data_IF_826833494449
#
_entry.id   IF_826833494449
#
_cell.length_a   1.000
_cell.length_b   1.000
_cell.length_c   1.000
_cell.angle_alpha   90.00
_cell.angle_beta   90.00
_cell.angle_gamma   90.00
#
_symmetry.space_group_name_H-M   'P 1'
#
loop_
_entity.id
_entity.type
_entity.pdbx_description
1 polymer ?
#
# COMPACT_ATOMS: atom_id res chain seq x y z
N UNK A 1 -44.28 11.54 -57.04
CA UNK A 1 -42.97 12.34 -57.86
C UNK A 1 -41.99 10.73 -57.09
N UNK A 2 -41.71 9.52 -57.90
CA UNK A 2 -40.43 9.91 -58.34
C UNK A 2 -39.74 10.55 -57.66
N UNK A 3 -38.07 9.96 -57.21
CA UNK A 3 -37.34 8.61 -57.60
C UNK A 3 -35.80 8.15 -56.60
N UNK A 4 -35.86 6.88 -56.63
CA UNK A 4 -34.55 6.34 -57.11
C UNK A 4 -32.94 6.73 -56.36
N UNK A 5 -32.44 6.03 -55.59
CA UNK A 5 -31.59 4.61 -56.07
C UNK A 5 -30.20 4.96 -56.67
N UNK A 6 -29.29 4.39 -56.14
CA UNK A 6 -27.92 3.83 -56.97
C UNK A 6 -27.05 4.45 -55.77
N UNK A 7 -26.19 3.56 -54.72
CA UNK A 7 -25.65 2.39 -54.90
C UNK A 7 -24.27 2.34 -56.06
N UNK A 8 -23.03 2.34 -54.88
CA UNK A 8 -21.78 1.64 -55.30
C UNK A 8 -20.44 2.12 -54.99
N UNK A 9 -19.98 0.82 -53.80
CA UNK A 9 -18.32 0.74 -53.80
C UNK A 9 -17.56 1.08 -53.17
N UNK A 10 -17.11 0.27 -51.67
CA UNK A 10 -15.38 0.06 -51.38
C UNK A 10 -14.31 0.19 -52.11
N UNK A 11 -13.19 0.58 -51.33
CA UNK A 11 -12.62 0.24 -50.02
C UNK A 11 -11.67 1.15 -50.02
N UNK A 12 -11.40 1.57 -48.67
CA UNK A 12 -10.06 1.37 -47.52
C UNK A 12 -9.69 1.59 -46.36
N UNK A 13 -9.38 0.23 -45.65
CA UNK A 13 -8.26 0.04 -44.47
C UNK A 13 -8.43 1.52 -43.45
N UNK A 14 -8.84 1.62 -42.66
CA UNK A 14 -8.22 2.09 -41.59
C UNK A 14 -8.14 1.41 -40.07
N UNK A 15 -7.23 0.65 -39.83
CA UNK A 15 -7.54 0.34 -38.38
C UNK A 15 -7.57 0.97 -37.17
N UNK A 16 -8.52 1.20 -36.91
CA UNK A 16 -8.77 2.21 -35.27
C UNK A 16 -8.98 1.17 -34.41
N UNK A 17 -7.74 0.71 -33.93
CA UNK A 17 -7.56 0.02 -32.65
C UNK A 17 -8.20 0.82 -31.62
N UNK A 18 -9.12 0.60 -30.73
CA UNK A 18 -9.10 1.36 -29.13
C UNK A 18 -8.11 0.90 -28.45
N UNK A 19 -6.65 1.65 -28.09
CA UNK A 19 -5.47 1.45 -27.03
C UNK A 19 -6.58 1.03 -25.84
N UNK A 20 -6.93 0.19 -25.07
CA UNK A 20 -7.23 0.33 -23.90
C UNK A 20 -6.38 0.50 -23.02
N UNK A 21 -6.33 1.62 -22.27
CA UNK A 21 -5.44 1.94 -21.49
C UNK A 21 -5.76 1.73 -20.40
N UNK A 22 -5.11 0.74 -19.89
CA UNK A 22 -5.68 0.02 -18.43
C UNK A 22 -4.56 0.31 -17.43
N UNK A 23 -4.88 0.66 -16.42
CA UNK A 23 -3.56 1.48 -15.25
C UNK A 23 -3.14 0.01 -14.67
N UNK A 24 -2.19 -0.12 -15.11
CA UNK A 24 -1.02 -1.70 -14.47
C UNK A 24 -0.13 -0.58 -13.55
N UNK A 25 -0.42 -0.60 -12.12
CA UNK A 25 0.07 0.04 -11.40
C UNK A 25 0.86 -0.44 -10.07
N UNK A 26 -0.07 -1.66 -9.97
CA UNK A 26 0.30 -2.86 -8.24
C UNK A 26 1.97 -3.29 -9.42
N UNK A 27 2.09 -3.85 -10.18
CA UNK A 27 3.22 -4.74 -10.82
C UNK A 27 3.91 -4.20 -11.03
N UNK A 28 3.79 -2.69 -11.55
CA UNK A 28 5.00 -2.05 -11.84
C UNK A 28 6.19 -1.81 -10.94
N UNK A 29 6.25 -1.64 -9.38
CA UNK A 29 6.51 -1.42 -8.00
C UNK A 29 7.73 -2.71 -8.20
N UNK A 30 7.16 -3.85 -7.89
CA UNK A 30 7.74 -5.10 -7.79
C UNK A 30 8.88 -5.91 -9.01
N UNK A 31 8.39 -5.40 -10.07
CA UNK A 31 9.34 -5.28 -11.39
C UNK A 31 10.58 -4.09 -11.19
N UNK A 32 10.38 -3.08 -10.61
CA UNK A 32 11.28 -2.16 -10.58
C UNK A 32 12.59 -2.55 -9.44
N UNK A 33 12.25 -3.41 -8.82
CA UNK A 33 13.17 -3.47 -7.49
C UNK A 33 13.78 -5.11 -7.43
N UNK A 34 13.96 -5.47 -8.93
CA UNK A 34 15.11 -6.94 -9.28
C UNK A 34 15.97 -6.29 -9.27
N UNK A 35 17.14 -7.07 -8.91
CA UNK A 35 18.76 -6.79 -9.10
C UNK A 35 19.07 -6.54 -10.29
N UNK A 36 18.38 -7.18 -11.01
CA UNK A 36 19.05 -7.23 -13.04
C UNK A 36 17.57 -6.85 -13.61
N UNK A 37 16.81 -5.61 -14.27
CA UNK A 37 16.30 -4.64 -14.97
C UNK A 37 16.70 -5.16 -16.16
N UNK A 38 15.83 -5.67 -17.53
CA UNK A 38 16.26 -5.72 -19.07
C UNK A 38 16.08 -4.00 -19.35
N UNK A 39 16.68 -3.60 -19.96
CA UNK A 39 16.98 -1.87 -20.59
C UNK A 39 15.75 -1.65 -20.53
N UNK A 40 14.58 -2.21 -21.10
CA UNK A 40 13.15 -1.24 -21.43
C UNK A 40 12.92 -1.40 -19.56
N UNK A 41 12.64 -2.52 -19.14
CA UNK A 41 11.97 -2.07 -17.64
C UNK A 41 12.89 -1.41 -16.54
N UNK A 42 14.07 -0.90 -17.03
CA UNK A 42 14.62 0.62 -16.95
C UNK A 42 14.17 1.55 -16.78
N UNK A 43 13.75 1.70 -18.11
CA UNK A 43 13.59 2.96 -19.10
C UNK A 43 12.06 3.61 -18.88
N UNK A 44 11.12 2.00 -18.06
CA UNK A 44 9.63 2.13 -17.50
C UNK A 44 9.93 2.58 -16.33
N UNK A 45 10.52 2.05 -15.29
CA UNK A 45 10.67 2.09 -13.99
C UNK A 45 11.27 3.41 -13.77
N UNK A 46 12.42 3.89 -14.39
CA UNK A 46 12.35 5.53 -14.44
C UNK A 46 11.63 6.60 -15.02
N UNK A 47 10.84 5.80 -16.36
CA UNK A 47 9.51 7.01 -16.21
C UNK A 47 8.59 7.30 -15.00
N UNK A 48 8.00 6.17 -14.30
CA UNK A 48 7.30 5.60 -13.24
C UNK A 48 8.49 6.42 -11.98
N UNK A 49 9.64 6.30 -11.81
CA UNK A 49 10.12 7.42 -10.44
C UNK A 49 9.82 8.75 -10.89
N UNK A 50 10.04 9.41 -12.37
CA UNK A 50 9.74 10.87 -12.40
C UNK A 50 8.31 11.20 -12.27
N UNK A 51 7.28 10.04 -12.59
CA UNK A 51 6.16 10.72 -12.08
C UNK A 51 6.07 10.31 -10.80
N UNK A 52 6.74 9.58 -9.96
CA UNK A 52 6.25 9.48 -8.35
C UNK A 52 6.47 11.07 -7.94
N UNK A 53 8.02 11.36 -7.88
CA UNK A 53 8.65 12.33 -7.65
C UNK A 53 7.87 13.51 -8.05
N UNK A 54 7.31 13.81 -8.92
CA UNK A 54 6.16 14.74 -10.00
C UNK A 54 4.85 14.92 -8.88
N UNK A 55 4.29 13.65 -8.70
CA UNK A 55 3.04 13.35 -7.92
C UNK A 55 3.43 13.84 -6.37
N UNK A 56 4.66 13.58 -6.30
CA UNK A 56 4.87 14.41 -4.42
C UNK A 56 5.13 15.82 -4.80
N UNK A 57 6.15 16.23 -5.30
CA UNK A 57 5.65 17.76 -5.70
C UNK A 57 4.84 18.10 -5.54
N UNK A 58 3.37 17.59 -6.50
CA UNK A 58 2.42 18.39 -6.76
C UNK A 58 1.40 18.04 -5.54
N UNK A 59 2.06 17.23 -4.65
CA UNK A 59 1.58 17.20 -3.08
C UNK A 59 1.64 18.00 -2.35
N UNK A 60 3.44 18.14 -2.63
CA UNK A 60 3.48 19.09 -1.45
C UNK A 60 3.13 20.89 -1.67
N UNK A 61 3.02 20.86 -3.04
CA UNK A 61 2.32 22.40 -3.61
C UNK A 61 1.13 22.05 -2.48
N UNK A 62 0.28 21.65 -3.05
CA UNK A 62 -1.71 21.02 -2.38
C UNK A 62 -1.34 21.84 -1.09
N UNK A 63 -0.38 20.77 -0.10
CA UNK A 63 -0.08 20.90 1.41
C UNK A 63 0.32 22.63 1.65
N UNK A 64 0.89 22.72 0.65
CA UNK A 64 1.45 24.45 1.09
C UNK A 64 0.27 25.38 0.54
N UNK A 65 -0.39 25.30 -0.56
CA UNK A 65 -1.43 25.96 -0.49
C UNK A 65 -2.43 26.02 0.13
N UNK A 66 -2.67 25.17 1.69
CA UNK A 66 -3.36 25.13 2.32
C UNK A 66 -3.01 26.12 3.37
N UNK A 67 -1.71 25.93 4.01
CA UNK A 67 -1.14 27.06 5.12
C UNK A 67 -0.10 28.62 4.68
N UNK A 68 -0.52 28.47 3.89
CA UNK A 68 0.64 30.16 2.96
C UNK A 68 -0.95 31.12 3.82
N UNK A 69 -0.31 32.67 3.92
CA UNK A 69 -1.40 33.48 3.91
C UNK A 69 -1.87 33.95 2.68
N UNK A 70 -0.84 33.70 1.59
CA UNK A 70 -1.21 34.21 0.04
C UNK A 70 -1.26 32.79 -0.96
N UNK A 71 -2.54 32.23 -1.27
CA UNK A 71 -2.29 31.26 -2.03
C UNK A 71 -1.57 31.69 -3.74
N UNK A 72 -2.45 32.63 -3.99
CA UNK A 72 -1.88 33.67 -5.11
C UNK A 72 -0.70 33.81 -5.53
N UNK A 73 0.32 34.43 -4.73
CA UNK A 73 1.23 34.77 -4.68
C UNK A 73 2.15 32.91 -5.27
N UNK A 74 1.57 32.35 -3.99
CA UNK A 74 2.48 30.83 -4.60
C UNK A 74 2.27 29.85 -5.25
N UNK A 75 1.14 30.43 -6.20
CA UNK A 75 0.80 29.55 -7.83
C UNK A 75 1.49 30.24 -8.76
N UNK A 76 1.91 31.86 -8.44
CA UNK A 76 2.00 32.56 -9.78
C UNK A 76 4.07 32.26 -9.37
N UNK A 77 4.49 32.58 -8.51
CA UNK A 77 5.59 31.30 -8.29
C UNK A 77 6.00 29.86 -8.49
N UNK A 78 5.36 28.94 -8.23
CA UNK A 78 5.05 27.68 -9.11
C UNK A 78 5.16 28.19 -10.40
N UNK A 79 4.34 28.66 -11.20
CA UNK A 79 3.79 28.75 -12.59
C UNK A 79 5.32 29.46 -13.09
N UNK A 80 5.75 30.36 -12.39
CA UNK A 80 7.57 30.60 -12.82
C UNK A 80 8.65 29.74 -13.23
N UNK A 81 8.25 29.13 -11.71
CA UNK A 81 9.64 27.91 -11.35
C UNK A 81 9.20 26.69 -12.72
N UNK A 82 7.95 26.54 -13.07
CA UNK A 82 7.68 25.66 -14.52
C UNK A 82 8.34 25.87 -15.24
N UNK A 83 7.97 27.15 -15.65
CA UNK A 83 8.83 28.05 -16.72
C UNK A 83 9.78 28.09 -17.17
N UNK A 84 10.60 28.55 -16.36
CA UNK A 84 12.30 29.08 -15.98
C UNK A 84 12.96 27.52 -15.69
N UNK A 85 12.65 26.69 -15.30
CA UNK A 85 13.82 25.21 -14.46
C UNK A 85 12.57 24.17 -15.05
N UNK A 86 11.56 23.66 -15.22
CA UNK A 86 11.47 22.37 -15.14
C UNK A 86 11.18 22.37 -16.65
N UNK A 87 10.61 23.28 -17.55
CA UNK A 87 10.38 22.95 -18.94
C UNK A 87 11.89 23.43 -19.52
N UNK A 88 12.88 23.98 -18.96
CA UNK A 88 14.06 24.29 -19.60
C UNK A 88 14.66 22.80 -19.25
N UNK A 89 14.24 21.53 -18.43
CA UNK A 89 15.16 20.62 -18.36
C UNK A 89 15.02 19.61 -19.36
N UNK A 90 16.28 19.31 -20.11
CA UNK A 90 16.34 18.31 -20.74
C UNK A 90 16.50 16.47 -20.20
N UNK A 91 15.63 16.02 -20.17
CA UNK A 91 15.39 14.67 -19.95
C UNK A 91 15.78 14.07 -18.44
N UNK A 92 15.17 13.07 -17.79
CA UNK A 92 14.99 12.32 -16.80
C UNK A 92 15.69 12.88 -15.68
N UNK A 93 17.04 13.41 -15.17
CA UNK A 93 17.84 13.18 -14.17
C UNK A 93 17.88 14.76 -14.01
N UNK A 94 17.65 15.21 -15.13
CA UNK A 94 17.20 16.89 -14.90
C UNK A 94 15.50 16.82 -14.06
N UNK A 95 14.88 15.84 -14.72
CA UNK A 95 13.80 16.50 -13.80
C UNK A 95 13.13 16.25 -12.48
N UNK A 96 14.25 14.62 -12.36
CA UNK A 96 14.33 14.14 -10.71
C UNK A 96 14.76 15.44 -9.64
N UNK A 97 15.87 15.58 -10.64
CA UNK A 97 16.37 16.69 -9.62
C UNK A 97 15.74 18.03 -9.22
N UNK A 98 15.09 18.32 -10.00
CA UNK A 98 14.17 19.66 -10.24
C UNK A 98 13.17 19.28 -9.19
N UNK A 99 12.44 18.27 -9.69
CA UNK A 99 11.32 18.38 -8.58
C UNK A 99 11.52 17.73 -6.85
N UNK A 100 12.55 16.84 -6.98
CA UNK A 100 13.04 17.17 -5.74
C UNK A 100 13.87 18.16 -4.91
N UNK A 101 14.09 19.30 -5.50
CA UNK A 101 14.42 20.29 -4.87
C UNK A 101 13.67 21.00 -4.85
N UNK A 102 12.39 21.18 -5.63
CA UNK A 102 10.83 22.28 -5.21
C UNK A 102 10.29 21.69 -4.30
N UNK A 103 10.13 19.87 -4.29
CA UNK A 103 9.49 19.58 -2.82
C UNK A 103 9.98 19.88 -1.82
N UNK A 104 11.32 19.93 -1.73
CA UNK A 104 12.36 20.22 -0.35
C UNK A 104 12.12 22.04 -0.10
N UNK A 105 12.39 22.84 -0.79
CA UNK A 105 11.58 24.09 -1.00
C UNK A 105 10.06 24.14 -0.40
N UNK A 106 9.37 23.74 -1.27
CA UNK A 106 7.57 23.23 -0.91
C UNK A 106 7.40 23.09 0.75
N UNK A 107 8.02 22.19 1.19
CA UNK A 107 8.37 21.65 2.66
C UNK A 107 8.93 22.72 3.86
N UNK A 108 9.89 23.40 2.83
CA UNK A 108 9.99 24.75 3.73
C UNK A 108 9.48 25.60 3.89
N UNK A 109 8.67 26.15 2.92
CA UNK A 109 7.34 27.15 3.31
C UNK A 109 6.54 25.83 3.98
N UNK A 110 6.14 25.20 3.85
CA UNK A 110 4.54 24.43 5.35
C UNK A 110 5.46 24.73 6.18
N UNK A 111 6.91 23.82 6.56
CA UNK A 111 6.88 24.49 8.02
C UNK A 111 7.24 25.64 8.54
N UNK A 112 7.30 26.72 7.62
CA UNK A 112 7.60 28.21 7.85
C UNK A 112 6.05 28.54 8.45
N UNK A 113 5.22 28.13 7.32
CA UNK A 113 3.73 29.03 7.41
C UNK A 113 2.72 27.86 8.23
N UNK A 114 3.29 26.82 8.22
CA UNK A 114 1.56 26.22 9.13
C UNK A 114 1.50 26.69 10.36
N UNK A 115 0.34 27.00 10.58
CA UNK A 115 0.01 27.25 12.23
C UNK A 115 -0.18 26.01 13.23
N UNK A 116 0.93 26.23 13.97
CA UNK A 116 1.42 25.34 14.90
C UNK A 116 0.85 25.37 16.32
N UNK A 117 0.01 24.05 16.88
CA UNK A 117 -0.23 23.97 17.88
C UNK A 117 0.63 23.01 18.83
N UNK A 118 0.75 23.97 20.00
CA UNK A 118 1.57 23.25 21.01
C UNK A 118 1.39 22.97 22.13
N UNK A 119 0.24 23.38 22.56
CA UNK A 119 -0.68 22.74 23.73
C UNK A 119 -0.39 20.95 23.64
N UNK A 120 -0.46 20.87 25.17
CA UNK A 120 -0.88 19.30 25.60
C UNK A 120 -2.05 18.12 24.78
N UNK A 121 -1.59 17.14 24.29
CA UNK A 121 -3.04 16.71 23.80
C UNK A 121 -3.88 15.77 25.51
N UNK A 122 -4.92 16.20 25.45
CA UNK A 122 -5.64 15.02 26.54
C UNK A 122 -5.75 13.60 25.94
N UNK A 123 -6.31 12.74 26.86
CA UNK A 123 -6.94 11.69 26.01
C UNK A 123 -7.94 11.24 25.41
N UNK A 124 -8.85 12.84 24.77
CA UNK A 124 -9.77 13.00 24.62
C UNK A 124 -9.71 13.31 23.13
N UNK A 125 -8.39 14.47 22.99
CA UNK A 125 -8.30 14.70 21.87
C UNK A 125 -7.44 13.97 21.34
N UNK A 126 -6.50 12.76 21.52
CA UNK A 126 -5.51 11.63 21.39
C UNK A 126 -6.75 10.95 20.79
N UNK A 127 -7.67 10.63 21.32
CA UNK A 127 -8.66 9.54 20.68
C UNK A 127 -9.52 10.27 19.83
N UNK A 128 -9.86 11.41 19.58
CA UNK A 128 -11.13 12.22 18.51
C UNK A 128 -9.87 11.98 17.03
N UNK A 129 -8.66 12.40 17.45
CA UNK A 129 -7.34 12.42 16.64
C UNK A 129 -6.98 11.09 15.87
N UNK A 130 -7.11 9.99 16.75
CA UNK A 130 -7.35 8.99 16.39
C UNK A 130 -7.78 8.47 15.19
N UNK A 131 -9.66 8.94 15.65
CA UNK A 131 -10.98 8.44 15.13
C UNK A 131 -10.88 9.35 13.61
N UNK A 132 -10.72 10.17 13.80
CA UNK A 132 -10.75 11.60 12.64
C UNK A 132 -9.52 10.89 11.42
N UNK A 133 -8.08 10.15 11.84
CA UNK A 133 -7.35 10.03 10.87
C UNK A 133 -7.64 8.80 10.45
N UNK A 134 -8.16 8.10 10.96
CA UNK A 134 -8.64 6.52 10.80
C UNK A 134 -9.73 7.07 9.40
N UNK A 135 -10.64 7.70 9.94
CA UNK A 135 -11.84 8.02 8.59
C UNK A 135 -11.01 9.19 7.25
N UNK A 136 -9.96 9.86 7.80
CA UNK A 136 -9.27 9.67 6.40
C UNK A 136 -8.61 8.86 5.82
N UNK A 137 -8.17 7.29 6.39
CA UNK A 137 -7.23 6.42 5.70
C UNK A 137 -8.48 5.60 4.89
N UNK A 138 -9.90 5.24 5.70
CA UNK A 138 -10.79 4.24 4.94
C UNK A 138 -11.25 5.11 3.62
N UNK A 139 -11.26 6.62 3.19
CA UNK A 139 -11.08 7.20 2.14
C UNK A 139 -10.44 7.43 1.63
N UNK A 140 -8.92 6.73 1.69
CA UNK A 140 -7.83 7.12 1.27
C UNK A 140 -7.54 8.44 0.95
N UNK A 141 -7.30 9.33 1.52
CA UNK A 141 -7.08 10.48 2.21
C UNK A 141 -6.21 10.81 2.94
N UNK A 142 -5.84 10.03 3.76
CA UNK A 142 -4.65 10.07 4.66
C UNK A 142 -3.28 10.64 4.13
N UNK A 143 -2.97 10.12 2.99
CA UNK A 143 -1.50 10.14 2.28
C UNK A 143 -1.85 11.43 1.74
N UNK A 144 -3.00 12.22 1.93
CA UNK A 144 -3.09 13.84 1.23
C UNK A 144 -2.51 14.83 2.35
N UNK A 145 -2.17 14.10 3.28
CA UNK A 145 -1.39 14.74 4.57
C UNK A 145 -0.32 15.03 4.73
N UNK A 146 0.68 14.15 4.07
CA UNK A 146 2.11 13.62 4.19
C UNK A 146 3.06 14.90 3.61
N UNK A 147 3.74 15.15 5.09
CA UNK A 147 4.76 16.26 5.20
C UNK A 147 6.03 15.70 3.78
N UNK A 148 6.11 16.77 2.86
CA UNK A 148 7.10 16.66 2.05
C UNK A 148 8.71 16.39 2.46
N UNK A 149 9.09 14.85 2.47
CA UNK A 149 10.46 14.98 2.82
C UNK A 149 11.51 14.69 1.33
N UNK A 150 12.52 15.04 1.84
CA UNK A 150 14.26 14.90 0.59
C UNK A 150 14.72 13.54 0.77
N UNK A 151 14.63 12.93 -0.27
CA UNK A 151 15.35 11.81 -0.36
C UNK A 151 16.52 12.19 -0.59
N UNK A 152 18.05 11.31 0.43
CA UNK A 152 19.03 11.58 0.33
C UNK A 152 19.61 10.21 -0.51
N UNK A 153 18.96 9.43 -1.00
CA UNK A 153 19.87 8.71 -2.12
C UNK A 153 20.65 8.97 -3.30
N UNK A 154 21.74 8.48 -3.71
CA UNK A 154 23.14 8.77 -4.33
C UNK A 154 22.45 9.77 -6.00
N UNK A 155 21.17 9.65 -6.47
CA UNK A 155 21.31 10.22 -7.39
C UNK A 155 20.91 11.91 -7.36
N UNK A 156 21.18 12.57 -6.26
CA UNK A 156 20.86 13.56 -6.16
C UNK A 156 22.83 14.39 -6.54
N UNK A 157 22.61 14.71 -7.58
CA UNK A 157 24.23 15.17 -8.42
C UNK A 157 24.64 17.14 -8.08
N UNK A 158 23.25 17.22 -7.24
CA UNK A 158 23.49 17.83 -6.35
C UNK A 158 22.96 18.29 -5.27
N UNK A 159 23.92 18.64 -4.68
CA UNK A 159 24.07 19.21 -2.97
C UNK A 159 22.83 18.83 -2.31
N UNK A 160 22.20 18.50 -1.76
CA UNK A 160 20.44 19.31 -0.62
C UNK A 160 20.84 20.55 -0.31
N UNK A 161 19.67 21.05 -0.73
CA UNK A 161 19.93 22.49 0.24
C UNK A 161 20.47 21.82 2.09
N UNK A 162 21.51 23.15 3.22
CA UNK A 162 21.69 22.76 3.83
C UNK A 162 20.96 22.21 4.83
N UNK A 163 19.78 22.40 5.45
CA UNK A 163 18.50 22.67 6.35
C UNK A 163 17.59 21.03 5.95
N UNK A 164 18.19 20.61 4.72
CA UNK A 164 17.27 19.38 4.82
C UNK A 164 18.42 18.15 3.87
N UNK A 165 20.18 18.29 3.93
CA UNK A 165 20.75 17.40 4.12
C UNK A 165 21.13 16.64 4.91
N UNK A 166 21.00 15.86 5.20
CA UNK A 166 21.97 14.53 5.82
C UNK A 166 23.42 14.43 5.95
N UNK A 167 24.29 14.85 6.33
CA UNK A 167 25.89 15.50 6.23
C UNK A 167 26.56 14.51 6.77
N UNK A 168 27.60 14.03 5.73
CA UNK A 168 28.91 13.13 6.65
C UNK A 168 29.13 12.57 7.92
N UNK A 169 29.28 14.45 8.81
CA UNK A 169 29.62 14.16 10.24
C UNK A 169 28.29 13.21 10.88
N UNK A 170 27.05 13.31 10.69
CA UNK A 170 25.94 12.90 11.23
C UNK A 170 25.51 11.33 10.62
N UNK A 171 26.27 11.24 9.66
CA UNK A 171 26.51 9.72 9.44
C UNK A 171 27.53 8.80 10.16
N UNK A 172 28.25 9.57 10.29
CA UNK A 172 29.90 9.51 11.22
C UNK A 172 29.05 9.28 12.74
N UNK A 173 28.44 10.18 12.98
CA UNK A 173 28.23 10.22 14.46
C UNK A 173 27.35 8.90 14.35
N UNK A 174 25.76 8.66 14.16
CA UNK A 174 25.54 7.69 14.12
C UNK A 174 25.45 6.19 13.82
N UNK A 175 26.35 6.09 12.98
CA UNK A 175 27.26 4.88 12.94
C UNK A 175 28.29 4.46 13.81
N UNK A 176 28.83 5.44 14.78
CA UNK A 176 29.24 5.01 16.56
C UNK A 176 28.02 4.55 17.28
N UNK A 177 26.75 4.90 16.55
CA UNK A 177 25.89 4.24 17.91
C UNK A 177 25.60 2.77 17.11
N UNK A 178 25.95 2.33 18.19
CA UNK A 178 25.11 0.61 18.24
C UNK A 178 23.55 0.39 17.88
N UNK A 179 22.95 1.29 16.73
CA UNK A 179 21.65 1.23 16.67
C UNK A 179 21.10 -0.31 16.28
N UNK A 180 21.74 -0.93 15.98
CA UNK A 180 21.00 -2.23 15.65
C UNK A 180 20.84 -2.19 13.98
N UNK A 181 20.59 -1.22 13.05
CA UNK A 181 20.63 -0.81 11.79
C UNK A 181 21.26 -0.05 11.40
N UNK A 182 21.29 0.35 9.90
CA UNK A 182 22.28 1.08 8.87
C UNK A 182 21.70 2.32 9.26
N UNK A 183 22.91 3.39 9.59
CA UNK A 183 22.74 4.85 10.15
C UNK A 183 22.74 5.46 8.97
N UNK A 184 21.88 5.42 7.64
CA UNK A 184 21.56 5.64 6.50
C UNK A 184 20.09 6.49 6.18
N UNK A 185 20.11 7.49 6.03
CA UNK A 185 18.95 8.09 5.94
C UNK A 185 18.08 8.18 4.87
N UNK A 186 17.40 7.73 4.58
CA UNK A 186 16.58 8.22 3.05
C UNK A 186 15.83 9.41 2.91
N UNK A 187 15.03 9.62 3.84
CA UNK A 187 14.44 10.86 3.25
C UNK A 187 14.31 12.19 4.98
N UNK A 188 14.73 12.84 5.04
CA UNK A 188 15.02 14.23 5.46
C UNK A 188 13.63 15.15 5.15
N UNK A 189 12.72 15.12 6.61
CA UNK A 189 11.04 16.01 6.72
C UNK A 189 11.64 17.30 7.84
N UNK A 190 11.11 18.28 7.61
CA UNK A 190 11.15 19.14 8.31
C UNK A 190 9.86 19.88 8.83
N UNK A 191 9.48 20.08 9.98
CA UNK A 191 8.46 19.94 10.56
C UNK A 191 8.74 21.38 11.88
N UNK A 192 7.93 21.94 11.88
CA UNK A 192 8.22 23.12 13.09
C UNK A 192 6.75 22.48 14.34
N UNK A 193 7.77 22.45 15.69
CA UNK A 193 7.04 21.69 16.55
C UNK A 193 7.01 22.73 17.96
N UNK A 194 6.82 24.10 17.68
CA UNK A 194 6.08 24.84 18.40
C UNK A 194 6.22 26.31 17.80
N UNK A 195 5.23 26.64 17.82
CA UNK A 195 5.14 28.39 17.50
C UNK A 195 6.51 29.23 17.76
N UNK A 196 6.54 29.92 16.43
CA UNK A 196 8.10 30.42 16.44
C UNK A 196 8.99 29.94 16.09
N UNK A 197 9.24 28.77 16.01
CA UNK A 197 10.37 27.90 16.24
C UNK A 197 11.01 27.71 14.78
N UNK A 198 11.97 27.19 14.70
CA UNK A 198 12.72 26.75 13.73
C UNK A 198 12.58 25.70 13.40
N UNK A 199 12.35 25.16 12.14
CA UNK A 199 12.41 23.65 11.55
C UNK A 199 13.28 22.89 12.47
N UNK A 200 12.62 21.85 12.62
CA UNK A 200 13.44 20.65 13.30
C UNK A 200 13.61 19.34 12.03
N UNK A 201 14.73 18.88 12.00
CA UNK A 201 14.46 17.77 10.89
C UNK A 201 14.34 16.61 11.63
N UNK A 202 13.70 15.92 11.30
CA UNK A 202 13.39 14.22 11.26
C UNK A 202 14.05 13.23 10.27
N UNK A 203 14.18 12.40 10.30
CA UNK A 203 15.18 11.29 9.32
C UNK A 203 14.18 10.21 9.34
N UNK A 204 14.17 9.75 8.28
CA UNK A 204 13.49 8.20 8.27
C UNK A 204 14.90 6.96 7.69
N UNK A 205 14.93 6.45 8.50
CA UNK A 205 16.00 5.02 7.94
C UNK A 205 15.40 3.92 7.96
N UNK A 206 16.40 2.80 7.46
CA UNK A 206 15.81 1.42 7.73
C UNK A 206 15.88 1.02 8.83
N UNK A 207 15.44 0.73 9.60
CA UNK A 207 15.37 -0.41 11.07
C UNK A 207 15.54 -1.78 11.02
N UNK A 208 14.97 -2.42 9.97
CA UNK A 208 15.99 -4.12 9.85
C UNK A 208 14.40 -4.90 9.40
N UNK A 209 14.69 -6.01 9.41
CA UNK A 209 14.22 -7.18 9.38
C UNK A 209 14.38 -8.27 8.33
N UNK A 210 13.65 -9.25 8.18
CA UNK A 210 13.51 -9.44 6.61
C UNK A 210 12.57 -9.34 5.72
N UNK A 211 12.40 -8.01 6.15
CA UNK A 211 11.00 -6.95 5.34
C UNK A 211 11.77 -5.54 5.55
N UNK A 212 11.27 -4.72 4.63
CA UNK A 212 11.90 -3.30 4.79
C UNK A 212 10.87 -2.86 6.01
N UNK A 213 11.32 -2.17 6.77
CA UNK A 213 10.20 -1.22 7.57
C UNK A 213 11.27 -0.11 7.66
N UNK A 214 10.82 0.86 7.69
CA UNK A 214 10.72 2.80 7.71
C UNK A 214 10.46 3.21 9.27
N UNK A 215 11.71 4.31 9.43
CA UNK A 215 10.62 4.43 10.77
C UNK A 215 12.01 6.49 10.66
N UNK A 216 10.61 6.81 11.42
CA UNK A 216 11.17 8.09 11.43
C UNK A 216 11.57 8.74 12.48
N UNK A 217 12.60 9.50 13.00
CA UNK A 217 13.39 9.89 14.24
C UNK A 217 13.69 11.50 14.08
N UNK A 218 13.32 12.07 15.37
CA UNK A 218 13.76 13.27 14.99
C UNK A 218 15.69 13.36 14.86
N UNK A 219 15.92 14.06 14.24
CA UNK A 219 17.12 13.88 13.64
C UNK A 219 18.56 14.23 15.04
N UNK A 220 18.52 15.88 15.26
CA UNK A 220 19.39 16.46 16.54
C UNK A 220 18.81 15.21 17.49
N UNK A 221 17.61 15.16 17.86
CA UNK A 221 17.37 14.31 19.52
C UNK A 221 18.29 13.06 19.10
N UNK A 222 18.37 12.36 17.78
CA UNK A 222 18.97 11.01 17.83
C UNK A 222 20.52 11.17 17.99
N UNK A 223 20.90 12.41 17.05
CA UNK A 223 21.99 12.47 17.18
C UNK A 223 22.82 13.14 18.82
N UNK A 224 22.11 13.32 19.61
CA UNK A 224 22.37 13.52 21.21
C UNK A 224 21.77 12.47 22.32
N UNK A 225 21.34 11.94 21.92
CA UNK A 225 20.03 10.97 22.97
C UNK A 225 21.89 9.88 23.57
N UNK A 226 21.63 9.55 24.37
CA UNK A 226 22.75 8.93 25.67
C UNK A 226 21.54 7.57 25.81
N UNK A 227 22.46 6.32 25.95
CA UNK A 227 21.98 5.08 26.45
C UNK A 227 20.32 4.74 25.17
N UNK A 228 20.35 4.22 24.33
CA UNK A 228 19.49 4.27 23.48
C UNK A 228 18.49 5.12 23.25
N UNK A 229 18.21 5.78 24.25
CA UNK A 229 16.64 6.62 23.74
C UNK A 229 16.36 6.95 22.09
N UNK A 230 15.64 6.73 21.68
CA UNK A 230 15.78 6.72 19.98
C UNK A 230 14.64 8.40 20.03
N UNK A 231 14.14 9.08 21.38
CA UNK A 231 12.97 9.71 21.22
C UNK A 231 11.94 9.72 21.45
N UNK A 232 11.19 8.20 21.72
CA UNK A 232 10.50 7.41 21.66
C UNK A 232 9.66 7.94 22.94
N UNK A 233 8.55 8.10 23.64
CA UNK A 233 8.06 7.34 24.59
C UNK A 233 7.40 6.34 24.70
N UNK A 234 7.94 5.54 26.40
CA UNK A 234 7.38 4.40 26.14
C UNK A 234 5.97 4.51 26.66
N UNK A 235 5.46 3.52 26.31
CA UNK A 235 3.42 3.38 26.67
C UNK A 235 3.88 1.56 26.93
N UNK A 236 2.53 0.83 27.48
CA UNK A 236 2.40 -0.19 27.91
C UNK A 236 2.04 -0.85 26.47
N UNK A 237 2.97 -1.73 26.28
CA UNK A 237 2.71 -2.87 25.20
C UNK A 237 2.83 -3.90 25.36
N UNK A 238 1.60 -4.81 25.47
CA UNK A 238 1.86 -6.07 26.21
C UNK A 238 1.79 -7.38 25.14
N UNK A 239 1.42 -6.84 23.99
CA UNK A 239 1.35 -7.67 22.96
C UNK A 239 2.09 -7.46 21.71
N UNK A 240 3.30 -6.56 21.94
CA UNK A 240 4.34 -6.42 21.26
C UNK A 240 3.87 -5.78 19.92
N UNK A 241 2.72 -4.57 20.12
CA UNK A 241 1.55 -4.10 18.76
C UNK A 241 2.99 -3.18 17.75
N UNK A 242 3.96 -2.65 18.46
CA UNK A 242 4.37 -1.62 17.74
C UNK A 242 5.61 -2.73 16.61
N UNK A 243 6.27 -3.59 17.43
CA UNK A 243 6.85 -4.31 16.66
C UNK A 243 6.05 -4.78 15.04
N UNK A 244 4.69 -5.22 15.63
CA UNK A 244 3.91 -5.86 14.47
C UNK A 244 3.99 -4.57 13.04
N UNK A 245 3.21 -3.49 13.98
CA UNK A 245 2.77 -2.03 13.26
C UNK A 245 4.11 -1.88 12.41
N UNK A 246 5.17 -1.93 12.15
CA UNK A 246 6.18 -1.61 11.57
C UNK A 246 7.11 -2.85 10.24
N UNK A 247 6.46 -3.84 10.82
CA UNK A 247 6.84 -5.09 9.53
C UNK A 247 6.72 -4.77 8.36
N UNK A 248 7.34 -4.83 7.65
CA UNK A 248 6.01 -4.58 6.11
C UNK A 248 6.19 -2.87 6.18
N UNK A 249 6.21 -2.46 7.20
CA UNK A 249 5.80 -0.42 7.09
C UNK A 249 6.69 -0.15 7.17
N UNK A 250 6.35 1.55 7.12
CA UNK A 250 6.96 2.71 6.96
C UNK A 250 6.08 4.03 7.47
N UNK A 251 7.37 4.61 8.08
CA UNK A 251 6.83 5.86 8.89
C UNK A 251 6.79 6.75 7.20
N UNK A 252 5.37 8.02 7.83
CA UNK A 252 5.32 9.41 7.04
C UNK A 252 5.10 10.34 7.50
N UNK A 253 5.20 11.25 8.14
CA UNK A 253 4.69 12.59 8.86
C UNK A 253 3.50 13.39 7.73
N UNK A 254 2.85 13.61 8.65
CA UNK A 254 1.82 14.10 8.63
C UNK A 254 1.54 15.57 9.16
N UNK A 255 0.79 16.84 8.86
CA UNK A 255 0.43 17.80 9.66
C UNK A 255 -0.83 18.03 9.19
N UNK A 256 -1.86 17.71 10.60
CA UNK A 256 -3.49 17.71 10.57
C UNK A 256 -3.45 18.28 12.22
N UNK A 257 -4.64 20.01 11.85
CA UNK A 257 -4.94 20.32 12.73
C UNK A 257 -4.10 21.21 13.67
N UNK A 258 -3.42 21.08 12.63
CA UNK A 258 -1.74 22.19 13.70
C UNK A 258 -0.95 21.51 14.16
N UNK A 259 -0.74 20.23 13.96
CA UNK A 259 -0.14 19.54 15.23
C UNK A 259 0.63 18.86 14.04
N UNK A 260 1.82 17.87 14.44
CA UNK A 260 2.63 16.92 13.54
C UNK A 260 2.22 15.44 14.17
N UNK A 261 2.30 14.46 13.23
CA UNK A 261 1.90 13.16 13.46
C UNK A 261 2.94 12.42 12.64
N UNK A 262 2.91 10.89 13.55
CA UNK A 262 4.06 9.79 12.07
C UNK A 262 2.71 8.56 12.23
N UNK A 263 2.31 9.20 10.84
CA UNK A 263 2.16 8.05 10.63
C UNK A 263 2.79 6.66 10.12
N UNK A 264 2.42 5.32 10.92
CA UNK A 264 3.26 4.06 10.07
C UNK A 264 1.68 3.59 9.22
N UNK A 265 2.19 3.35 7.94
CA UNK A 265 1.13 2.47 7.27
C UNK A 265 2.63 1.28 6.59
N UNK A 266 1.54 0.35 5.50
CA UNK A 266 1.81 -0.56 4.32
C UNK A 266 2.80 0.60 3.36
N UNK A 267 4.01 0.02 3.31
CA UNK A 267 5.00 0.70 2.20
C UNK A 267 3.92 0.72 0.54
N UNK A 268 3.03 -0.43 0.29
CA UNK A 268 2.57 -0.21 -1.16
C UNK A 268 1.25 0.75 -0.58
N UNK A 269 0.91 0.79 0.49
CA UNK A 269 -0.39 1.65 0.19
C UNK A 269 -0.24 2.50 1.93
N UNK A 270 0.33 3.96 1.20
CA UNK A 270 0.03 4.79 2.83
C UNK A 270 -0.87 4.92 3.43
N UNK A 271 -1.84 4.86 2.52
CA UNK A 271 -3.29 4.67 3.19
C UNK A 271 -3.85 4.05 4.09
N UNK A 272 -3.25 2.55 4.03
CA UNK A 272 -3.41 1.74 4.79
C UNK A 272 -2.39 1.42 5.77
N UNK A 273 -2.94 2.66 6.85
CA UNK A 273 -2.06 2.69 8.45
C UNK A 273 -2.44 2.07 9.66
N UNK A 274 -1.10 1.41 10.27
CA UNK A 274 -1.66 0.53 11.57
C UNK A 274 -1.59 1.68 12.33
N UNK A 275 -0.82 2.48 12.68
CA UNK A 275 -0.14 3.22 13.67
C UNK A 275 -0.69 4.74 13.82
N UNK A 276 -0.78 5.68 14.35
CA UNK A 276 -0.86 7.09 14.44
C UNK A 276 -0.11 7.75 15.94
N UNK A 277 1.29 8.16 15.92
CA UNK A 277 2.24 8.40 16.71
C UNK A 277 1.99 10.21 16.74
N UNK A 278 2.36 10.98 17.95
CA UNK A 278 2.22 12.42 17.94
C UNK A 278 3.73 12.88 18.08
N UNK A 279 3.83 13.55 17.25
CA UNK A 279 5.03 14.63 17.65
C UNK A 279 4.94 15.79 18.99
N UNK A 280 5.83 15.98 19.42
CA UNK A 280 5.52 16.66 20.80
C UNK A 280 5.94 17.85 20.29
N UNK A 281 5.90 19.04 21.45
CA UNK A 281 6.88 20.18 20.93
C UNK A 281 8.50 19.90 21.68
N UNK A 282 8.70 19.21 22.46
CA UNK A 282 9.47 18.94 22.63
C UNK A 282 10.53 17.73 21.86
N UNK A 283 9.81 17.52 20.73
CA UNK A 283 10.52 16.97 19.77
C UNK A 283 10.63 15.12 19.83
N UNK A 284 9.72 14.72 20.92
CA UNK A 284 9.95 13.03 21.38
C UNK A 284 8.52 12.25 20.29
N UNK A 285 8.43 11.54 20.24
CA UNK A 285 7.49 11.00 19.47
C UNK A 285 6.51 9.86 20.39
N UNK A 286 5.13 10.58 20.34
CA UNK A 286 4.13 9.49 21.29
C UNK A 286 3.54 8.49 20.84
N UNK A 287 3.70 7.15 20.52
CA UNK A 287 2.33 6.35 20.18
C UNK A 287 1.20 6.98 21.05
N UNK A 288 -0.02 7.11 19.63
CA UNK A 288 -1.01 7.41 20.47
C UNK A 288 -2.19 6.38 20.06
N UNK A 289 -2.38 5.82 19.02
CA UNK A 289 -3.37 4.55 18.72
C UNK A 289 -2.46 3.58 17.97
N UNK A 290 -2.95 2.08 17.79
CA UNK A 290 -3.14 1.07 16.89
C UNK A 290 -4.58 1.44 15.99
N UNK A 291 -4.19 1.35 14.77
CA UNK A 291 -5.53 1.61 13.46
C UNK A 291 -5.82 -0.15 13.25
N UNK A 292 -7.16 -0.63 13.41
CA UNK A 292 -7.15 -1.77 12.10
C UNK A 292 -8.51 -1.85 11.88
N UNK A 293 -8.32 -1.98 10.31
CA UNK A 293 -9.18 -2.17 9.47
C UNK A 293 -10.09 -2.82 9.38
N UNK A 294 -11.25 -3.16 9.26
CA UNK A 294 -12.30 -4.02 8.69
C UNK A 294 -12.59 -4.29 7.31
N UNK A 295 -12.99 -5.00 7.09
CA UNK A 295 -13.45 -5.09 5.78
C UNK A 295 -15.20 -5.40 5.96
N UNK A 296 -15.93 -3.96 5.30
CA UNK A 296 -17.40 -3.87 5.24
C UNK A 296 -18.09 -4.69 4.42
N UNK A 297 -19.57 -4.48 4.17
CA UNK A 297 -20.24 -5.12 3.25
C UNK A 297 -19.76 -4.94 1.72
N UNK A 298 -20.11 -6.12 1.06
CA UNK A 298 -20.05 -5.83 -0.46
C UNK A 298 -20.86 -4.96 -1.06
N UNK A 299 -20.68 -3.73 -1.84
CA UNK A 299 -21.67 -3.03 -2.29
C UNK A 299 -21.61 -4.12 -4.21
N UNK A 300 -22.44 -3.68 -5.06
CA UNK A 300 -22.21 -4.02 -6.24
C UNK A 300 -22.29 -2.60 -7.05
N UNK A 301 -21.26 -2.69 -7.90
CA UNK A 301 -20.66 -1.98 -8.86
C UNK A 301 -21.55 -2.17 -10.41
N UNK A 302 -21.21 -3.40 -10.43
CA UNK A 302 -21.71 -3.88 -11.66
C UNK A 302 -22.41 -4.99 -12.26
N UNK A 303 -23.40 -5.58 -12.42
CA UNK A 303 -23.79 -7.05 -12.24
C UNK A 303 -24.29 -7.23 -13.53
N UNK A 304 -23.76 -8.98 -14.51
CA UNK A 304 -24.43 -9.06 -15.38
C UNK A 304 -25.70 -10.04 -15.18
N UNK A 305 -25.90 -10.22 -13.55
CA UNK A 305 -26.64 -11.35 -12.95
C UNK A 305 -26.76 -10.50 -11.85
N UNK A 306 -27.76 -9.56 -11.77
CA UNK A 306 -27.94 -8.49 -11.11
C UNK A 306 -28.34 -9.61 -9.34
N UNK A 307 -29.58 -10.12 -9.68
CA UNK A 307 -30.36 -11.27 -8.75
C UNK A 307 -29.08 -12.27 -7.55
N UNK A 308 -28.09 -12.52 -8.68
CA UNK A 308 -26.58 -13.46 -8.13
C UNK A 308 -26.28 -12.59 -7.04
N UNK A 309 -25.68 -11.34 -8.08
CA UNK A 309 -24.76 -10.10 -7.35
C UNK A 309 -25.23 -9.88 -6.14
N UNK A 310 -26.30 -9.23 -5.78
CA UNK A 310 -27.19 -9.02 -5.11
C UNK A 310 -26.98 -9.74 -3.67
N UNK A 311 -27.41 -11.11 -4.17
CA UNK A 311 -27.63 -12.35 -2.67
C UNK A 311 -26.54 -12.74 -2.12
N UNK A 312 -25.11 -12.40 -2.80
CA UNK A 312 -24.02 -12.37 -2.49
C UNK A 312 -23.49 -11.64 -1.63
N UNK A 313 -24.03 -10.19 -2.17
CA UNK A 313 -23.29 -9.22 -1.37
C UNK A 313 -24.12 -8.61 -0.06
N UNK A 314 -25.09 -9.34 -0.31
CA UNK A 314 -25.99 -8.81 1.31
C UNK A 314 -25.56 -10.33 1.94
N UNK A 315 -25.11 -11.50 1.62
CA UNK A 315 -24.80 -12.89 2.38
C UNK A 315 -26.00 -14.00 2.97
N UNK A 316 -26.93 -13.54 1.65
CA UNK A 316 -27.91 -14.36 1.53
C UNK A 316 -27.82 -16.01 0.95
N UNK A 317 -26.55 -15.57 0.34
CA UNK A 317 -25.74 -17.31 -0.24
C UNK A 317 -24.68 -17.35 0.25
N UNK A 318 -24.91 -18.57 1.19
CA UNK A 318 -23.21 -18.80 2.21
C UNK A 318 -22.10 -19.65 1.29
N UNK A 319 -21.11 -19.66 1.42
CA UNK A 319 -20.10 -20.13 0.32
C UNK A 319 -20.07 -21.70 1.00
N UNK A 320 -19.95 -22.42 -0.14
CA UNK A 320 -19.52 -24.07 0.12
C UNK A 320 -17.89 -24.01 1.10
N UNK A 321 -18.85 -24.92 1.96
CA UNK A 321 -17.69 -25.27 2.95
C UNK A 321 -16.76 -26.00 2.68
N UNK A 322 -15.16 -25.59 3.02
CA UNK A 322 -14.12 -26.06 2.75
C UNK A 322 -13.78 -27.15 3.64
N UNK A 323 -13.54 -28.11 3.32
CA UNK A 323 -13.22 -28.94 4.07
C UNK A 323 -11.58 -28.97 4.93
N UNK A 324 -11.06 -29.53 5.85
CA UNK A 324 -9.59 -29.33 6.19
C UNK A 324 -8.67 -30.28 5.17
N UNK A 325 -7.84 -30.29 4.39
CA UNK A 325 -7.28 -30.96 3.95
C UNK A 325 -6.71 -32.55 4.90
N UNK A 326 -6.31 -31.68 6.04
CA UNK A 326 -5.75 -33.06 7.23
C UNK A 326 -6.55 -33.67 7.23
N UNK A 327 -8.15 -33.42 7.32
CA UNK A 327 -8.94 -34.69 7.13
C UNK A 327 -9.66 -35.78 6.27
N UNK A 328 -8.50 -35.57 5.36
CA UNK A 328 -8.62 -36.64 4.20
C UNK A 328 -7.48 -37.15 4.08
N UNK A 329 -7.56 -39.03 3.63
CA UNK A 329 -6.58 -39.30 3.23
C UNK A 329 -6.10 -38.94 2.00
N UNK A 330 -4.73 -39.08 2.02
CA UNK A 330 -3.67 -39.59 2.42
C UNK A 330 -2.93 -38.91 3.44
N UNK A 331 -3.69 -37.79 3.85
CA UNK A 331 -2.94 -37.04 4.87
C UNK A 331 -3.12 -37.41 6.62
N UNK A 332 -1.69 -37.59 7.24
CA UNK A 332 -2.06 -38.01 8.38
C UNK A 332 -2.36 -37.15 9.42
N UNK A 333 -2.54 -37.41 10.32
CA UNK A 333 -3.05 -36.39 11.56
C UNK A 333 -2.31 -35.68 12.30
N UNK A 334 -0.80 -36.08 12.17
CA UNK A 334 0.44 -35.38 13.31
C UNK A 334 0.23 -34.05 12.57
N UNK A 335 0.10 -33.15 13.67
CA UNK A 335 0.26 -31.78 13.90
C UNK A 335 1.33 -31.32 13.76
N UNK A 336 2.66 -31.79 14.27
CA UNK A 336 4.03 -31.75 13.59
C UNK A 336 4.31 -31.66 12.50
N UNK A 337 3.88 -33.08 11.37
CA UNK A 337 4.24 -32.67 10.01
C UNK A 337 3.58 -32.81 8.84
N UNK A 338 2.19 -31.62 8.75
CA UNK A 338 1.18 -31.43 7.81
C UNK A 338 1.80 -30.20 6.81
N UNK A 339 2.83 -29.29 7.69
CA UNK A 339 3.38 -28.43 7.22
C UNK A 339 4.68 -28.87 5.96
N UNK A 340 5.53 -30.06 6.41
CA UNK A 340 6.31 -29.96 5.42
C UNK A 340 5.79 -31.80 4.87
N UNK A 341 4.78 -32.18 5.03
CA UNK A 341 4.05 -32.93 3.79
C UNK A 341 3.50 -32.16 2.67
N UNK A 342 2.80 -31.02 2.89
CA UNK A 342 1.96 -29.81 2.21
C UNK A 342 3.21 -29.12 1.06
N UNK A 343 4.13 -28.70 2.16
CA UNK A 343 5.66 -28.00 1.29
C UNK A 343 6.11 -29.01 0.59
N UNK A 344 6.58 -30.26 0.30
CA UNK A 344 6.69 -31.37 -0.32
C UNK A 344 5.94 -31.44 -1.50
N UNK A 345 4.46 -31.41 -1.29
CA UNK A 345 3.88 -31.82 -2.64
C UNK A 345 3.09 -30.72 -3.22
N UNK A 346 3.55 -29.49 -3.01
CA UNK A 346 2.62 -28.77 -3.26
C UNK A 346 3.95 -27.16 -3.60
N UNK A 347 4.95 -27.25 -2.94
CA UNK A 347 5.91 -25.82 -2.90
C UNK A 347 5.49 -25.39 -1.78
N UNK A 348 7.17 -24.41 -1.05
CA UNK A 348 6.82 -23.36 0.31
C UNK A 348 5.85 -22.85 0.73
N UNK A 349 5.25 -22.31 -0.35
CA UNK A 349 3.90 -21.96 -0.04
C UNK A 349 2.62 -22.17 0.59
N UNK A 350 2.60 -23.59 0.62
CA UNK A 350 0.75 -24.57 0.85
C UNK A 350 1.03 -24.80 2.68
N UNK A 351 0.95 -23.83 3.53
CA UNK A 351 0.97 -23.99 4.61
C UNK A 351 -0.56 -24.57 5.31
N UNK A 352 -1.37 -24.23 4.79
CA UNK A 352 -3.18 -24.61 4.90
C UNK A 352 -3.44 -24.65 3.59
N UNK A 353 -4.85 -25.83 3.59
CA UNK A 353 -5.61 -26.74 2.39
C UNK A 353 -7.16 -26.64 2.94
N UNK A 354 -7.48 -25.45 2.43
CA UNK A 354 -8.40 -26.31 2.80
C UNK A 354 -9.46 -27.06 0.87
N UNK A 355 -10.05 -28.18 1.00
CA UNK A 355 -10.47 -29.02 -0.09
C UNK A 355 -11.63 -29.09 -0.28
N UNK A 356 -12.27 -28.66 -1.91
CA UNK A 356 -13.51 -28.79 -2.39
C UNK A 356 -13.16 -29.58 -3.22
N UNK A 357 -14.22 -30.92 -3.45
CA UNK A 357 -15.02 -31.54 -4.79
C UNK A 357 -16.40 -31.13 -5.12
N UNK A 358 -15.76 -30.64 -6.75
CA UNK A 358 -17.00 -30.02 -7.49
C UNK A 358 -16.71 -29.51 -8.46
N UNK A 359 -17.86 -30.04 -9.87
CA UNK A 359 -17.69 -29.38 -11.12
C UNK A 359 -17.92 -28.37 -10.93
N UNK A 360 -16.80 -27.50 -11.22
CA UNK A 360 -16.49 -26.34 -11.14
C UNK A 360 -16.81 -25.55 -13.09
N UNK A 361 -16.06 -26.24 -13.87
CA UNK A 361 -16.05 -25.58 -15.47
C UNK A 361 -17.46 -26.00 -15.43
N UNK A 362 -18.35 -27.10 -15.02
CA UNK A 362 -19.61 -27.58 -15.77
C UNK A 362 -19.46 -28.98 -17.12
N UNK A 363 -18.33 -29.78 -17.19
CA UNK A 363 -17.81 -30.73 -17.76
C UNK A 363 -18.80 -32.31 -17.37
N UNK A 364 -19.17 -32.07 -16.53
CA UNK A 364 -19.73 -33.14 -16.17
C UNK A 364 -18.80 -33.90 -14.78
N UNK A 365 -17.43 -34.31 -14.26
CA UNK A 365 -16.24 -34.22 -13.43
C UNK A 365 -16.28 -33.14 -13.07
N UNK A 366 -15.97 -33.83 -11.32
CA UNK A 366 -16.08 -32.90 -10.41
C UNK A 366 -14.67 -32.88 -10.12
N UNK A 367 -14.12 -31.63 -9.80
CA UNK A 367 -12.47 -31.65 -9.96
C UNK A 367 -12.39 -31.53 -8.65
N UNK A 368 -11.13 -31.87 -8.09
CA UNK A 368 -10.75 -31.37 -6.51
C UNK A 368 -10.02 -29.72 -6.31
N UNK A 369 -10.79 -28.96 -5.53
CA UNK A 369 -10.08 -27.81 -5.70
C UNK A 369 -9.50 -27.29 -4.31
N UNK A 370 -8.42 -27.39 -4.18
CA UNK A 370 -7.83 -26.58 -3.63
C UNK A 370 -7.33 -25.21 -2.90
N UNK A 371 -8.00 -24.62 -2.22
CA UNK A 371 -7.72 -23.58 -1.50
C UNK A 371 -6.54 -23.31 -0.36
N UNK A 372 -5.26 -22.67 -1.11
CA UNK A 372 -3.91 -22.85 -0.44
C UNK A 372 -3.93 -21.38 0.08
N UNK A 373 -3.40 -21.47 1.45
CA UNK A 373 -3.31 -20.37 2.13
C UNK A 373 -1.96 -20.41 2.94
N UNK A 374 -1.04 -18.89 2.21
CA UNK A 374 0.20 -19.36 2.72
C UNK A 374 0.20 -17.69 4.11
N UNK A 375 0.55 -17.70 5.23
CA UNK A 375 0.92 -17.04 6.21
C UNK A 375 1.85 -16.53 6.43
N UNK A 376 2.99 -15.54 6.07
CA UNK A 376 4.37 -15.12 6.23
C UNK A 376 4.48 -14.60 7.61
N UNK A 377 4.65 -15.29 8.78
CA UNK A 377 4.92 -15.17 10.05
C UNK A 377 6.29 -14.64 10.00
N UNK A 378 7.50 -14.95 8.86
CA UNK A 378 8.60 -14.38 8.70
C UNK A 378 8.71 -13.65 7.36
N UNK A 379 8.44 -12.61 7.54
CA UNK A 379 8.55 -11.89 6.06
C UNK A 379 7.45 -10.79 6.62
N UNK A 380 7.34 -9.90 5.45
CA UNK A 380 6.43 -8.57 4.99
C UNK A 380 4.64 -8.48 5.43
N UNK A 381 4.38 -9.57 6.13
CA UNK A 381 3.57 -9.94 6.69
C UNK A 381 1.92 -10.43 5.51
N UNK A 382 2.37 -11.22 4.74
CA UNK A 382 1.14 -11.50 3.57
C UNK A 382 0.48 -12.28 3.90
N UNK A 383 -0.41 -12.04 4.05
CA UNK A 383 -1.65 -13.59 3.65
C UNK A 383 -1.77 -14.19 2.20
N UNK A 384 -0.96 -14.90 1.32
CA UNK A 384 -1.64 -15.30 0.14
C UNK A 384 -2.76 -16.50 0.16
N UNK A 385 -3.43 -16.34 -0.68
CA UNK A 385 -4.56 -16.99 -0.54
C UNK A 385 -4.64 -17.54 -2.45
N UNK A 386 -4.45 -18.76 -2.85
CA UNK A 386 -5.06 -19.00 -4.08
C UNK A 386 -5.33 -20.04 -4.50
N UNK A 387 -6.16 -20.61 -5.68
CA UNK A 387 -6.81 -22.39 -5.98
C UNK A 387 -6.00 -22.76 -6.63
N UNK A 388 -5.77 -24.12 -6.53
CA UNK A 388 -5.39 -25.41 -7.87
C UNK A 388 -6.09 -26.66 -7.65
N UNK A 389 -6.43 -27.04 -9.15
CA UNK A 389 -6.56 -27.96 -8.67
C UNK A 389 -5.87 -29.53 -8.77
N UNK A 390 -6.36 -30.07 -7.80
CA UNK A 390 -5.16 -31.33 -7.48
C UNK A 390 -5.66 -32.80 -8.51
N UNK A 391 -4.67 -33.47 -8.34
CA UNK A 391 -4.42 -35.08 -8.70
C UNK A 391 -5.44 -35.55 -7.72
N UNK A 392 -6.01 -37.00 -8.77
CA UNK A 392 -6.59 -38.01 -8.34
C UNK A 392 -6.21 -38.79 -6.94
N UNK A 393 -4.95 -38.60 -6.31
CA UNK A 393 -4.17 -39.28 -5.55
C UNK A 393 -4.25 -38.14 -4.55
N UNK A 394 -4.42 -36.71 -4.98
CA UNK A 394 -3.65 -35.71 -3.78
C UNK A 394 -1.92 -35.70 -3.88
N UNK A 395 -1.49 -36.56 -4.83
CA UNK A 395 -0.36 -36.56 -4.81
C UNK A 395 0.50 -34.88 -5.20
N UNK A 396 0.12 -34.28 -5.85
CA UNK A 396 0.33 -32.60 -6.42
C UNK A 396 -0.96 -31.84 -7.77
N UNK A 397 -0.49 -30.87 -8.10
CA UNK A 397 -1.31 -29.97 -8.72
C UNK A 397 -1.24 -30.45 -9.88
N UNK A 398 -2.54 -30.74 -10.54
CA UNK A 398 -2.85 -30.93 -11.77
C UNK A 398 -2.80 -30.22 -12.85
N UNK A 399 -1.92 -30.42 -14.00
CA UNK A 399 -1.67 -30.02 -15.03
C UNK A 399 -3.08 -28.94 -16.21
N UNK A 400 -3.27 -28.30 -16.34
CA UNK A 400 -4.16 -27.90 -17.24
C UNK A 400 -4.96 -26.86 -17.34
N UNK A 401 -5.87 -26.51 -18.61
CA UNK A 401 -6.71 -25.11 -18.87
C UNK A 401 -7.18 -24.19 -17.64
N UNK A 402 -7.79 -25.55 -16.62
CA UNK A 402 -8.37 -25.02 -15.61
C UNK A 402 -7.82 -24.21 -14.42
N UNK A 403 -6.38 -24.85 -14.04
CA UNK A 403 -5.82 -24.39 -13.34
C UNK A 403 -5.02 -23.20 -13.73
N UNK A 404 -4.28 -22.61 -14.90
CA UNK A 404 -4.31 -22.09 -15.28
C UNK A 404 -5.68 -20.54 -15.54
N UNK A 405 -6.68 -20.80 -15.68
CA UNK A 405 -8.21 -19.83 -15.78
C UNK A 405 -8.00 -19.57 -13.88
N UNK A 406 -8.15 -20.46 -13.13
CA UNK A 406 -8.32 -20.19 -11.44
C UNK A 406 -6.57 -19.11 -11.33
N UNK A 407 -5.73 -19.99 -11.67
CA UNK A 407 -4.32 -18.92 -11.23
C UNK A 407 -4.45 -17.25 -11.89
N UNK A 408 -5.23 -17.28 -12.83
CA UNK A 408 -6.18 -15.47 -13.35
C UNK A 408 -6.89 -15.30 -12.59
N UNK A 409 -6.98 -15.84 -11.13
CA UNK A 409 -7.96 -14.89 -10.30
C UNK A 409 -7.03 -15.26 -8.98
N UNK A 410 -6.36 -13.94 -8.42
CA UNK A 410 -5.38 -14.35 -7.63
C UNK A 410 -5.27 -13.73 -6.30
N UNK A 411 -6.14 -12.79 -5.91
CA UNK A 411 -6.77 -12.45 -5.08
C UNK A 411 -7.82 -12.12 -4.22
N UNK A 412 -8.37 -12.38 -3.24
CA UNK A 412 -9.63 -12.08 -2.57
C UNK A 412 -10.05 -13.32 -1.69
N UNK A 413 -11.37 -13.23 -0.87
CA UNK A 413 -11.46 -14.56 -0.10
C UNK A 413 -11.40 -15.86 -0.47
N UNK A 414 -11.31 -15.73 -1.88
CA UNK A 414 -11.27 -17.09 -3.00
C UNK A 414 -12.42 -18.32 -2.25
N UNK A 415 -13.60 -17.62 -2.14
CA UNK A 415 -14.75 -18.37 -1.62
C UNK A 415 -15.85 -18.85 -2.88
N UNK A 416 -16.30 -20.20 -2.80
CA UNK A 416 -16.99 -20.80 -3.94
C UNK A 416 -18.41 -20.58 -3.97
N UNK A 417 -19.68 -19.99 -4.50
CA UNK A 417 -20.79 -20.41 -4.20
C UNK A 417 -21.62 -21.10 -5.56
N UNK A 418 -22.76 -21.58 -4.88
CA UNK A 418 -23.78 -22.76 -5.64
C UNK A 418 -24.82 -22.33 -5.49
N UNK A 419 -25.10 -21.52 -6.91
CA UNK A 419 -26.50 -20.59 -6.74
C UNK A 419 -27.25 -21.20 -8.35
N UNK A 420 -28.79 -22.16 -8.39
CA UNK A 420 -29.08 -21.94 -9.23
C UNK A 420 -28.31 -23.79 -9.60
N UNK A 421 -27.64 -24.18 -9.64
CA UNK A 421 -27.29 -25.20 -9.73
C UNK A 421 -25.86 -24.54 -10.54
N UNK A 422 -25.68 -23.20 -10.88
CA UNK A 422 -24.19 -23.04 -11.01
C UNK A 422 -23.17 -22.34 -10.23
N UNK A 423 -21.69 -22.41 -10.72
CA UNK A 423 -20.82 -21.44 -9.34
C UNK A 423 -20.18 -20.94 -10.09
N UNK A 424 -19.69 -20.22 -8.69
CA UNK A 424 -19.43 -18.53 -9.04
C UNK A 424 -18.48 -18.89 -7.94
N UNK A 425 -16.94 -17.84 -8.38
CA UNK A 425 -15.83 -17.77 -7.58
C UNK A 425 -15.72 -16.13 -7.06
N UNK A 426 -15.85 -16.14 -5.86
CA UNK A 426 -15.45 -15.26 -5.43
C UNK A 426 -13.73 -14.66 -5.29
N UNK A 427 -13.31 -13.65 -6.31
CA UNK A 427 -12.00 -13.41 -6.71
C UNK A 427 -11.99 -12.02 -6.48
N UNK A 428 -10.67 -11.25 -7.02
CA UNK A 428 -10.56 -9.87 -7.31
C UNK A 428 -9.90 -10.12 -8.64
N UNK A 429 -10.12 -9.24 -9.49
CA UNK A 429 -9.18 -9.03 -11.05
C UNK A 429 -8.54 -8.16 -10.94
N UNK A 430 -7.33 -7.32 -10.75
CA UNK A 430 -6.26 -5.82 -10.83
C UNK A 430 -7.34 -5.07 -9.91
N UNK A 431 -6.90 -6.50 -8.63
CA UNK A 431 -7.28 -5.94 -7.45
C UNK A 431 -8.85 -4.83 -6.81
N UNK A 432 -9.60 -5.37 -8.23
CA UNK A 432 -11.16 -5.35 -7.86
C UNK A 432 -11.59 -6.45 -7.72
N UNK A 433 -12.63 -6.80 -6.39
CA UNK A 433 -13.49 -7.50 -5.93
C UNK A 433 -14.45 -8.11 -6.64
N UNK A 434 -15.05 -9.36 -7.66
CA UNK A 434 -15.59 -9.41 -7.96
C UNK A 434 -16.56 -11.02 -7.78
N UNK A 435 -17.62 -11.72 -8.50
CA UNK A 435 -17.64 -13.00 -8.92
C UNK A 435 -17.42 -13.29 -10.41
N UNK A 436 -16.48 -14.35 -10.62
CA UNK A 436 -16.81 -14.84 -11.89
C UNK A 436 -17.16 -16.76 -11.87
N UNK A 437 -17.72 -16.63 -12.88
CA UNK A 437 -17.68 -18.12 -13.62
C UNK A 437 -17.18 -18.60 -14.81
N UNK A 438 -16.88 -19.76 -14.17
CA UNK A 438 -15.65 -20.66 -15.40
C UNK A 438 -17.10 -20.95 -16.54
N UNK A 439 -16.74 -20.57 -18.11
CA UNK A 439 -17.86 -20.99 -18.78
C UNK A 439 -17.11 -21.70 -20.09
N UNK A 440 -16.85 -22.73 -20.94
CA UNK A 440 -16.31 -23.01 -21.71
C UNK A 440 -15.10 -22.84 -21.91
N UNK A 441 -14.29 -23.45 -20.71
CA UNK A 441 -12.86 -22.69 -20.78
C UNK A 441 -12.53 -21.40 -20.49
N UNK A 442 -13.62 -20.79 -20.21
CA UNK A 442 -13.28 -18.98 -20.13
C UNK A 442 -14.03 -18.42 -18.72
N UNK A 443 -12.97 -17.82 -17.91
CA UNK A 443 -13.69 -16.95 -16.92
C UNK A 443 -13.94 -15.82 -17.21
N UNK A 444 -15.51 -15.43 -16.90
CA UNK A 444 -16.07 -14.68 -17.32
C UNK A 444 -16.60 -13.95 -15.78
N UNK A 445 -16.38 -12.52 -15.64
CA UNK A 445 -17.05 -12.15 -14.59
C UNK A 445 -18.69 -11.72 -15.11
N UNK A 446 -18.95 -11.63 -13.67
CA UNK A 446 -20.46 -11.54 -13.52
C UNK A 446 -20.71 -10.45 -12.47
N UNK A 447 -19.64 -10.33 -11.73
CA UNK A 447 -20.25 -8.89 -10.60
C UNK A 447 -19.03 -8.21 -10.43
N UNK A 448 -18.93 -7.24 -10.63
CA UNK A 448 -18.16 -5.93 -9.91
C UNK A 448 -18.19 -5.82 -8.55
N UNK A 449 -17.82 -5.68 -7.39
CA UNK A 449 -18.08 -5.13 -6.14
C UNK A 449 -17.18 -4.16 -5.86
N UNK A 450 -17.89 -3.38 -5.01
CA UNK A 450 -17.13 -2.61 -4.31
C UNK A 450 -16.95 -2.73 -2.67
N UNK A 451 -15.96 -2.96 -1.85
CA UNK A 451 -15.76 -3.14 -0.78
C UNK A 451 -15.60 -2.06 0.51
N UNK A 452 -16.36 -1.85 0.93
CA UNK A 452 -16.14 -0.49 2.34
C UNK A 452 -15.13 -1.40 3.21
N UNK A 453 -14.30 -0.63 3.55
CA UNK A 453 -13.46 -0.22 4.49
C UNK A 453 -13.71 0.36 5.25
N UNK A 454 -13.59 -0.01 6.77
CA UNK A 454 -13.51 0.94 7.81
C UNK A 454 -12.64 0.77 9.07
N UNK A 455 -11.63 1.59 9.23
CA UNK A 455 -10.66 1.51 10.02
C UNK A 455 -10.99 2.11 11.28
N UNK A 456 -10.43 1.65 12.33
CA UNK A 456 -10.66 2.55 13.45
C UNK A 456 -9.71 2.51 14.36
N UNK A 457 -9.81 2.96 15.20
CA UNK A 457 -8.43 3.23 16.51
C UNK A 457 -9.21 1.65 17.22
N UNK A 458 -8.29 0.86 17.19
CA UNK A 458 -8.43 -0.73 18.09
C UNK A 458 -7.44 -0.54 19.63
N UNK A 459 -6.82 0.38 19.20
CA UNK A 459 -5.86 0.28 21.08
C UNK A 459 -5.43 1.97 20.87
N UNK A 460 -5.74 2.27 22.01
CA UNK A 460 -5.60 3.91 22.69
C UNK A 460 -4.53 3.56 23.68
N UNK A 461 -3.47 4.56 23.12
CA UNK A 461 -2.24 5.04 24.55
C UNK A 461 -2.46 5.92 25.53
N UNK A 462 -3.12 5.95 26.49
CA UNK A 462 -3.18 6.65 27.11
C UNK A 462 -1.97 8.00 27.07
N UNK A 463 -2.20 9.24 26.80
CA UNK A 463 -1.29 10.50 26.93
C UNK A 463 -0.89 10.87 28.04
N UNK A 464 -2.04 11.14 29.17
CA UNK A 464 -1.60 11.69 30.10
C UNK A 464 -2.10 10.19 31.29
N UNK A 465 -1.19 9.77 32.60
CA UNK A 465 -0.75 8.81 33.21
C UNK A 465 -2.78 8.70 33.95
#
# INVERSE_FOLDING_TARGET
>A
MLHRLILMWLPLLALVLPLVLGSTTAHARDRCSASKLSREDVEFCAGLRVKEVDDAMNRALRLALTVVADPKALRLQHQKWQRNVRDKCSGRECLLRVYQARTAALGRVIANSAKVNDQPLSNQDAQNTCEALAGLADRQRLSSLALPGMDQWPFADTAPPSDSAYTPQEKARLQARDLGWPAEARTIYLMRLAPGATPTRFASFFTGGSCPAYQTFNLPYLLEAKNGDLGIDKVTDGDELFRWAYLGGGDYPIFHQGRNFIVTADLANPDKATMISWVKPDGRTRPLCMLKSRQGELEVVSARQPRVCEAVAQGDVKPLKWRDAAEIPPFSRRLQGHRDEFVQRYGDDAEDIGLLRTDIDRDGKAERIARFRHTSGAGCGATQVWWSVLTGDLGGVQRGPLNDQLRALDEGALDIYKIDGRFYLSASRKGRPGLFQISRGKTEQVCEFRREVHTRASTLFPVTP
#
